data_IF_070469038205
#
_entry.id   IF_070469038205
#
_cell.length_a   1.000
_cell.length_b   1.000
_cell.length_c   1.000
_cell.angle_alpha   90.00
_cell.angle_beta   90.00
_cell.angle_gamma   90.00
#
_symmetry.space_group_name_H-M   'P 1'
#
loop_
_entity.id
_entity.type
_entity.pdbx_description
1 polymer ?
#
# COMPACT_ATOMS: atom_id res chain seq x y z
N UNK A 1 -37.50 -23.12 -27.75
CA UNK A 1 -35.82 -23.25 -28.25
C UNK A 1 -35.03 -23.78 -27.85
N UNK A 2 -34.47 -25.10 -27.95
CA UNK A 2 -33.35 -25.50 -26.79
C UNK A 2 -31.98 -25.32 -27.52
N UNK A 3 -31.42 -24.97 -26.79
CA UNK A 3 -30.20 -24.17 -27.05
C UNK A 3 -29.31 -25.42 -27.01
N UNK A 4 -28.75 -26.47 -28.46
CA UNK A 4 -27.70 -27.15 -28.44
C UNK A 4 -26.09 -26.62 -28.12
N UNK A 5 -25.83 -26.90 -27.27
CA UNK A 5 -24.32 -26.90 -26.43
C UNK A 5 -23.95 -27.73 -26.89
N UNK A 6 -23.20 -27.39 -28.42
CA UNK A 6 -21.86 -28.29 -29.13
C UNK A 6 -21.03 -28.17 -28.58
N UNK A 7 -20.75 -29.69 -27.06
CA UNK A 7 -19.55 -29.36 -26.80
C UNK A 7 -18.09 -28.82 -27.49
N UNK A 8 -17.33 -27.81 -27.31
CA UNK A 8 -16.38 -27.85 -28.13
C UNK A 8 -15.56 -28.87 -27.99
N UNK A 9 -15.13 -30.07 -28.70
CA UNK A 9 -14.29 -31.09 -28.86
C UNK A 9 -12.83 -30.49 -28.99
N UNK A 10 -12.27 -29.39 -28.97
CA UNK A 10 -10.91 -29.03 -29.39
C UNK A 10 -10.20 -29.03 -28.36
N UNK A 11 -8.81 -29.28 -29.06
CA UNK A 11 -7.24 -29.82 -28.30
C UNK A 11 -7.12 -28.21 -27.39
N UNK A 12 -8.21 -27.36 -27.81
CA UNK A 12 -7.92 -25.64 -27.24
C UNK A 12 -9.05 -26.06 -25.66
N UNK A 13 -10.03 -26.30 -25.93
CA UNK A 13 -11.16 -26.65 -24.87
C UNK A 13 -10.34 -27.83 -23.80
N UNK A 14 -9.86 -28.56 -24.09
CA UNK A 14 -9.24 -29.86 -23.29
C UNK A 14 -8.07 -28.78 -22.48
N UNK A 15 -7.22 -27.94 -23.11
CA UNK A 15 -6.06 -27.18 -22.29
C UNK A 15 -6.81 -26.27 -21.75
N UNK A 16 -8.00 -25.71 -21.75
CA UNK A 16 -8.85 -24.80 -21.06
C UNK A 16 -9.53 -25.53 -19.81
N UNK A 17 -9.96 -26.93 -19.85
CA UNK A 17 -10.50 -27.43 -18.69
C UNK A 17 -9.03 -28.31 -17.73
N UNK A 18 -8.15 -28.64 -18.62
CA UNK A 18 -7.12 -29.02 -18.05
C UNK A 18 -6.45 -27.89 -16.90
N UNK A 19 -6.40 -26.75 -17.45
CA UNK A 19 -5.93 -25.50 -16.48
C UNK A 19 -7.04 -25.23 -15.63
N UNK A 20 -8.21 -25.24 -15.78
CA UNK A 20 -9.35 -24.74 -14.71
C UNK A 20 -9.09 -26.10 -13.42
N UNK A 21 -8.74 -27.21 -13.77
CA UNK A 21 -8.35 -28.40 -12.98
C UNK A 21 -7.24 -27.65 -11.99
N UNK A 22 -6.37 -27.20 -12.85
CA UNK A 22 -4.94 -26.83 -12.29
C UNK A 22 -4.98 -25.70 -11.18
N UNK A 23 -5.81 -24.89 -11.58
CA UNK A 23 -6.50 -23.64 -10.66
C UNK A 23 -7.06 -24.08 -9.92
N UNK A 24 -7.92 -24.79 -9.56
CA UNK A 24 -8.54 -25.41 -8.35
C UNK A 24 -8.55 -26.07 -7.30
N UNK A 25 -6.61 -26.75 -8.00
CA UNK A 25 -6.17 -27.17 -7.03
C UNK A 25 -5.19 -26.27 -6.40
N UNK A 26 -4.59 -24.79 -7.01
CA UNK A 26 -4.03 -24.33 -6.34
C UNK A 26 -4.93 -23.11 -4.75
N UNK A 27 -3.86 -23.86 -3.44
CA UNK A 27 -4.51 -22.94 -2.65
C UNK A 27 -4.63 -21.79 -2.39
N UNK A 28 -5.57 -21.28 -2.37
CA UNK A 28 -5.86 -19.56 -2.79
C UNK A 28 -4.54 -19.18 -1.83
N UNK A 29 -3.71 -18.54 -2.88
CA UNK A 29 -2.86 -17.74 -2.52
C UNK A 29 -2.89 -16.93 -1.21
N UNK A 30 -2.97 -17.30 -0.03
CA UNK A 30 -3.47 -16.27 0.85
C UNK A 30 -3.04 -15.30 0.54
N UNK A 31 -3.84 -14.18 0.28
CA UNK A 31 -2.89 -12.77 -0.39
C UNK A 31 -2.39 -11.83 1.01
N UNK A 32 -1.34 -12.07 0.93
CA UNK A 32 -0.53 -11.47 1.74
C UNK A 32 -1.16 -11.25 3.01
N UNK A 33 -1.77 -11.78 3.90
CA UNK A 33 -2.92 -11.14 5.26
C UNK A 33 -1.52 -9.71 5.42
N UNK A 34 -2.30 -8.86 4.92
CA UNK A 34 -1.29 -7.63 5.18
C UNK A 34 -2.16 -7.45 7.37
N UNK A 35 -1.01 -7.85 7.52
CA UNK A 35 -1.24 -7.62 9.26
C UNK A 35 -1.38 -6.34 9.34
N UNK A 36 -2.60 -5.69 9.88
CA UNK A 36 -2.59 -4.47 10.00
C UNK A 36 -0.98 -4.28 10.84
N UNK A 37 -0.43 -3.28 10.32
CA UNK A 37 0.96 -2.87 10.60
C UNK A 37 0.46 -2.74 12.18
N UNK A 38 2.07 -2.92 13.37
CA UNK A 38 1.28 -2.92 14.73
C UNK A 38 0.70 -1.50 15.22
N UNK A 39 -0.49 -1.18 15.45
CA UNK A 39 -1.55 -0.61 15.59
C UNK A 39 -1.11 0.87 16.26
N UNK A 40 0.07 0.88 16.88
CA UNK A 40 0.66 2.52 17.44
C UNK A 40 2.07 2.10 16.69
N UNK A 41 2.71 3.17 15.56
CA UNK A 41 3.44 3.06 15.42
C UNK A 41 4.28 4.26 16.30
N UNK A 42 4.66 3.84 17.44
CA UNK A 42 5.15 4.38 18.95
C UNK A 42 6.66 5.32 18.70
N UNK A 43 6.95 5.43 17.33
CA UNK A 43 8.04 6.29 16.60
C UNK A 43 8.02 7.11 15.66
N UNK A 44 6.54 8.05 15.74
CA UNK A 44 6.24 9.27 15.11
C UNK A 44 6.38 10.67 15.98
N UNK A 45 6.48 11.36 15.32
CA UNK A 45 6.59 12.76 15.65
C UNK A 45 4.96 12.94 15.96
N UNK A 46 4.42 13.56 17.26
CA UNK A 46 3.39 13.77 17.72
C UNK A 46 2.33 14.61 16.74
N UNK A 47 1.23 14.05 16.35
CA UNK A 47 0.11 14.85 15.90
C UNK A 47 0.18 17.11 15.41
N UNK A 48 -0.05 16.53 16.75
CA UNK A 48 0.10 18.54 17.23
C UNK A 48 1.16 19.20 16.53
N UNK A 49 2.02 18.59 16.61
CA UNK A 49 3.40 18.98 16.61
C UNK A 49 3.99 19.19 14.76
N UNK A 50 2.79 18.14 13.90
CA UNK A 50 3.23 18.03 12.28
C UNK A 50 3.22 19.50 12.04
N UNK A 51 2.32 20.81 12.02
CA UNK A 51 2.34 21.38 11.76
C UNK A 51 3.60 22.29 11.83
N UNK A 52 4.08 21.97 13.46
CA UNK A 52 5.48 23.06 13.44
C UNK A 52 6.57 22.46 12.30
N UNK A 53 6.72 20.67 12.27
CA UNK A 53 7.89 20.14 10.70
C UNK A 53 7.34 20.73 9.90
N UNK A 54 6.08 20.91 9.21
CA UNK A 54 5.78 21.51 7.97
C UNK A 54 6.20 23.25 7.68
N UNK A 55 6.45 23.51 8.44
CA UNK A 55 6.64 24.68 8.89
C UNK A 55 8.28 24.98 9.14
N UNK A 56 8.74 24.05 9.76
CA UNK A 56 10.20 24.11 9.62
C UNK A 56 10.69 23.62 8.18
N UNK A 57 10.43 22.74 8.01
CA UNK A 57 11.05 22.73 6.38
C UNK A 57 10.21 23.71 5.13
N UNK A 58 9.42 24.13 5.07
CA UNK A 58 8.76 24.81 3.93
C UNK A 58 9.35 26.13 3.87
N UNK A 59 8.99 26.46 5.40
CA UNK A 59 9.38 28.16 5.56
C UNK A 59 11.05 28.62 6.43
N UNK A 60 11.37 27.63 6.73
CA UNK A 60 12.93 27.98 7.67
C UNK A 60 13.47 27.35 6.41
N UNK A 61 13.25 26.54 5.57
CA UNK A 61 13.99 25.88 4.54
C UNK A 61 15.55 24.32 5.14
N UNK A 62 15.20 23.99 6.24
CA UNK A 62 15.91 23.03 7.37
C UNK A 62 15.35 21.86 6.37
N UNK A 63 16.80 21.17 6.69
CA UNK A 63 17.07 19.82 6.03
C UNK A 63 16.33 19.00 7.53
N UNK A 64 15.92 17.87 5.93
CA UNK A 64 15.10 16.53 6.61
C UNK A 64 15.65 15.74 7.49
N UNK A 65 17.07 15.67 7.35
CA UNK A 65 17.91 14.88 8.56
C UNK A 65 18.29 16.07 9.56
N UNK A 66 17.76 17.30 9.98
CA UNK A 66 18.23 18.14 10.66
C UNK A 66 16.91 18.12 11.44
N UNK A 67 15.59 18.22 10.90
CA UNK A 67 14.71 18.05 11.43
C UNK A 67 14.00 16.24 11.94
N UNK A 68 14.32 15.77 11.51
CA UNK A 68 14.34 14.43 11.65
C UNK A 68 15.54 13.96 13.25
N UNK A 69 16.68 14.27 12.97
CA UNK A 69 17.68 14.35 14.48
C UNK A 69 17.04 15.10 15.53
N UNK A 70 16.24 16.02 15.66
CA UNK A 70 16.03 17.00 16.20
C UNK A 70 14.73 16.24 17.24
N UNK A 71 13.61 15.68 16.19
CA UNK A 71 12.53 15.07 16.78
C UNK A 71 13.26 13.24 17.02
N UNK A 72 14.55 12.89 17.15
CA UNK A 72 14.51 11.65 17.29
C UNK A 72 14.35 10.22 15.85
N UNK A 73 13.67 10.89 14.99
CA UNK A 73 12.61 10.03 14.12
C UNK A 73 13.75 9.85 13.11
N UNK A 74 13.37 8.95 12.10
CA UNK A 74 13.85 8.73 10.97
C UNK A 74 13.76 10.06 9.94
N UNK A 75 14.74 10.03 8.89
CA UNK A 75 14.69 11.22 8.18
C UNK A 75 12.95 10.68 6.79
N UNK A 76 12.84 9.31 6.37
CA UNK A 76 11.89 8.73 6.21
C UNK A 76 10.24 8.95 6.79
N UNK A 77 10.68 9.18 7.93
CA UNK A 77 9.37 9.76 8.76
C UNK A 77 8.85 11.07 8.81
N UNK A 78 9.90 11.88 8.53
CA UNK A 78 9.87 13.48 8.25
C UNK A 78 8.44 13.78 6.74
N UNK A 79 9.56 12.90 5.93
CA UNK A 79 9.17 12.51 4.26
C UNK A 79 8.02 11.99 4.07
N UNK A 80 7.41 11.23 5.26
CA UNK A 80 5.93 10.62 4.81
C UNK A 80 5.20 11.48 5.44
N UNK A 81 5.37 12.85 6.84
CA UNK A 81 5.07 13.41 7.12
C UNK A 81 4.20 14.59 6.29
N UNK A 82 5.13 15.20 5.16
CA UNK A 82 5.21 16.19 4.16
C UNK A 82 4.23 15.60 3.57
N UNK A 83 4.52 14.22 2.57
CA UNK A 83 3.85 13.70 1.68
C UNK A 83 2.27 14.13 2.21
N UNK A 84 1.52 13.34 3.52
CA UNK A 84 0.36 13.11 4.07
C UNK A 84 -0.14 14.78 3.94
N UNK A 85 0.39 15.26 4.90
CA UNK A 85 0.10 17.21 4.92
C UNK A 85 0.30 17.92 3.06
N UNK A 86 0.48 17.74 2.47
CA UNK A 86 0.62 17.94 1.12
C UNK A 86 -1.16 17.30 0.71
N UNK A 87 -1.69 16.04 0.94
CA UNK A 87 -1.74 15.48 0.54
C UNK A 87 -3.82 16.01 1.33
N UNK A 88 -3.61 16.31 2.20
CA UNK A 88 -4.36 17.01 3.20
C UNK A 88 -5.17 17.92 2.44
N UNK A 89 -4.37 19.05 1.79
CA UNK A 89 -4.48 20.60 0.86
C UNK A 89 -5.49 20.56 -0.15
N UNK A 90 -5.52 19.21 -0.70
CA UNK A 90 -5.94 19.02 -1.94
C UNK A 90 -7.35 18.41 -2.43
N UNK A 91 -7.62 18.52 -1.06
CA UNK A 91 -9.29 17.43 -0.63
C UNK A 91 -9.90 18.76 -0.20
#
# INVERSE_FOLDING_TARGET
MLVHFLEPHGKLYRRLLALEQLLGSIPPIVSAQQHPGPRESHHGIPPEEWPNVVRRVREHHESLRQVATDYGVSRETVRRLLRTSSMNRAG
#
